data_IF_042038870088
#
_entry.id   IF_042038870088
#
_cell.length_a   1.000
_cell.length_b   1.000
_cell.length_c   1.000
_cell.angle_alpha   90.00
_cell.angle_beta   90.00
_cell.angle_gamma   90.00
#
_symmetry.space_group_name_H-M   'P 1'
#
loop_
_entity.id
_entity.type
_entity.pdbx_description
1 polymer ?
#
# COMPACT_ATOMS: atom_id res chain seq x y z
N UNK A 1 4.15 -21.78 -17.95
CA UNK A 1 4.13 -20.56 -17.06
C UNK A 1 4.06 -18.94 -18.32
N UNK A 2 3.16 -17.84 -18.15
CA UNK A 2 3.01 -16.89 -18.42
C UNK A 2 3.97 -15.63 -18.67
N UNK A 3 5.02 -15.06 -19.27
CA UNK A 3 5.57 -14.27 -18.93
C UNK A 3 5.29 -12.83 -19.28
N UNK A 4 5.31 -12.17 -18.83
CA UNK A 4 4.88 -10.29 -19.17
C UNK A 4 6.36 -9.59 -18.99
N UNK A 5 5.91 -8.67 -19.95
CA UNK A 5 7.21 -7.43 -19.53
C UNK A 5 6.15 -6.45 -19.00
N UNK A 6 6.80 -6.00 -17.62
CA UNK A 6 5.96 -4.95 -16.81
C UNK A 6 7.15 -3.88 -16.34
N UNK A 7 6.33 -2.64 -16.46
CA UNK A 7 6.97 -1.48 -16.15
C UNK A 7 7.37 -1.40 -14.51
N UNK A 8 7.90 -1.14 -13.66
CA UNK A 8 7.85 -0.67 -12.52
C UNK A 8 8.54 0.76 -12.03
N UNK A 9 7.62 1.49 -11.61
CA UNK A 9 7.61 2.91 -11.22
C UNK A 9 8.07 3.02 -9.94
N UNK A 10 8.82 3.59 -9.64
CA UNK A 10 9.56 4.16 -8.24
C UNK A 10 9.07 5.45 -7.84
N UNK A 11 8.21 5.79 -6.91
CA UNK A 11 7.76 7.33 -6.49
C UNK A 11 7.97 7.29 -5.62
N UNK A 12 7.92 8.88 -5.67
CA UNK A 12 8.66 9.54 -3.98
C UNK A 12 8.33 10.92 -3.70
N UNK A 13 7.92 11.28 -2.88
CA UNK A 13 7.54 12.07 -2.15
C UNK A 13 8.97 12.66 -1.32
N UNK A 14 9.61 13.99 -1.19
CA UNK A 14 10.63 14.65 -0.52
C UNK A 14 9.97 15.57 0.68
N UNK A 15 8.95 15.91 0.77
CA UNK A 15 8.60 16.79 1.66
C UNK A 15 7.07 16.58 1.77
N UNK A 16 6.61 16.77 2.80
CA UNK A 16 4.92 16.69 3.00
C UNK A 16 4.32 17.66 2.02
N UNK A 17 3.59 17.13 1.73
CA UNK A 17 1.80 17.88 0.75
C UNK A 17 1.58 19.20 1.69
N UNK A 18 0.77 19.46 1.37
CA UNK A 18 -0.64 20.45 2.03
C UNK A 18 -2.10 19.99 1.53
N UNK A 19 -2.18 18.73 0.24
CA UNK A 19 -3.58 18.39 -0.36
C UNK A 19 -4.46 17.58 0.83
N UNK A 20 -5.39 18.44 1.24
CA UNK A 20 -6.55 17.85 1.87
C UNK A 20 -7.71 16.90 1.43
N UNK A 21 -8.04 15.71 1.59
CA UNK A 21 -9.00 15.16 1.22
C UNK A 21 -10.31 15.13 2.26
N UNK A 22 -11.58 15.54 1.70
CA UNK A 22 -12.38 15.23 2.46
C UNK A 22 -13.03 13.99 2.61
N UNK A 23 -13.36 13.21 3.75
CA UNK A 23 -13.86 11.78 3.88
C UNK A 23 -15.57 11.66 3.07
N UNK A 24 -15.78 10.67 2.36
CA UNK A 24 -16.55 10.43 1.29
C UNK A 24 -17.45 10.20 2.34
N UNK A 25 -17.24 9.61 3.26
CA UNK A 25 -18.03 8.65 4.41
C UNK A 25 -17.79 9.06 6.24
N UNK A 26 -18.65 8.85 6.80
CA UNK A 26 -18.26 9.49 8.25
C UNK A 26 -18.00 7.88 9.00
N UNK A 27 -18.47 6.94 8.33
CA UNK A 27 -18.46 5.42 9.02
C UNK A 27 -17.12 4.37 8.72
N UNK A 28 -15.93 5.71 8.44
CA UNK A 28 -14.21 4.68 8.08
C UNK A 28 -13.48 4.93 9.58
N UNK A 29 -12.74 4.20 9.53
CA UNK A 29 -11.84 4.05 11.02
C UNK A 29 -10.65 3.29 10.03
N UNK A 30 -9.57 3.48 10.50
CA UNK A 30 -8.43 2.87 10.25
C UNK A 30 -7.52 2.57 11.42
N UNK A 31 -7.21 1.27 11.79
CA UNK A 31 -6.93 0.70 12.88
C UNK A 31 -5.45 0.20 12.47
N UNK A 32 -4.62 0.22 13.07
CA UNK A 32 -2.98 -0.60 13.56
C UNK A 32 -3.33 -1.66 14.10
N UNK A 33 -3.01 -2.75 13.00
CA UNK A 33 -2.98 -3.92 13.56
C UNK A 33 -1.50 -4.99 14.13
N UNK A 34 -1.09 -4.52 15.41
CA UNK A 34 0.28 -5.11 15.89
C UNK A 34 0.47 -6.84 16.09
N UNK A 35 1.27 -6.75 15.32
CA UNK A 35 1.58 -8.00 14.92
C UNK A 35 0.68 -9.44 14.29
N UNK A 36 0.05 -8.81 13.58
CA UNK A 36 -1.02 -9.75 13.08
C UNK A 36 -0.27 -11.31 12.74
N UNK A 37 -1.49 -12.21 12.54
CA UNK A 37 -0.29 -13.48 12.05
C UNK A 37 -0.80 -13.85 10.45
N UNK A 38 0.18 -14.44 10.60
CA UNK A 38 -0.17 -14.66 8.93
C UNK A 38 -0.68 -15.13 8.23
N UNK A 39 -1.98 -15.99 8.61
CA UNK A 39 -3.12 -16.21 8.00
C UNK A 39 -3.62 -14.95 8.17
N UNK A 40 -4.41 -14.09 8.92
CA UNK A 40 -4.91 -12.79 8.67
C UNK A 40 -4.23 -11.86 7.74
N UNK A 41 -2.85 -11.52 7.92
CA UNK A 41 -2.28 -11.00 7.09
C UNK A 41 -2.86 -12.12 5.83
N UNK A 42 -2.34 -12.42 5.07
CA UNK A 42 -2.87 -12.99 3.58
C UNK A 42 -3.73 -12.93 3.36
N UNK A 43 -4.93 -12.73 4.09
CA UNK A 43 -6.57 -12.80 3.83
C UNK A 43 -6.78 -11.46 3.37
N UNK A 44 -5.83 -10.08 4.04
CA UNK A 44 -6.39 -8.76 3.60
C UNK A 44 -5.23 -8.82 2.26
N UNK A 45 -3.99 -9.43 2.29
CA UNK A 45 -2.92 -9.03 1.12
C UNK A 45 -4.00 -9.96 -0.08
N UNK A 46 -4.53 -10.93 -0.23
CA UNK A 46 -5.33 -11.82 -1.08
C UNK A 46 -6.66 -10.88 -1.20
N UNK A 47 -7.28 -10.62 -0.03
CA UNK A 47 -8.43 -9.63 -1.19
C UNK A 47 -8.35 -9.12 -1.89
N UNK A 48 -6.90 -8.05 -1.55
CA UNK A 48 -7.02 -6.91 -2.28
C UNK A 48 -6.07 -7.43 -3.69
N UNK A 49 -5.31 -8.26 -3.57
CA UNK A 49 -3.82 -8.13 -4.31
C UNK A 49 -4.50 -9.58 -5.80
N UNK A 50 -5.56 -10.34 -5.35
CA UNK A 50 -5.22 -11.37 -5.90
C UNK A 50 -5.78 -10.97 -7.76
N UNK A 51 -6.51 -9.96 -7.78
CA UNK A 51 -6.61 -9.21 -9.18
C UNK A 51 -5.82 -8.77 -9.81
N UNK A 52 -4.37 -8.21 -8.97
CA UNK A 52 -3.74 -7.41 -9.58
C UNK A 52 -2.39 -8.21 -9.43
N UNK A 53 -2.55 -9.63 -9.31
CA UNK A 53 -1.56 -10.52 -9.62
C UNK A 53 -0.43 -10.34 -8.36
N UNK A 54 -0.47 -9.57 -6.94
CA UNK A 54 0.34 -10.06 -5.77
C UNK A 54 0.90 -11.12 -5.84
N UNK A 55 1.86 -11.72 -5.84
CA UNK A 55 2.24 -12.78 -5.42
C UNK A 55 3.99 -13.11 -3.91
N UNK A 56 4.77 -11.94 -4.55
CA UNK A 56 5.41 -11.63 -3.00
C UNK A 56 5.29 -12.30 -1.84
N UNK A 57 3.84 -11.92 -1.21
CA UNK A 57 3.91 -11.97 0.51
C UNK A 57 3.20 -13.69 0.38
N UNK A 58 2.22 -13.70 -0.78
CA UNK A 58 1.87 -15.12 -0.95
C UNK A 58 2.65 -16.29 -1.07
N UNK A 59 3.93 -16.33 -1.52
CA UNK A 59 4.46 -17.84 -2.09
C UNK A 59 5.91 -17.20 -0.81
N UNK A 60 5.81 -16.27 0.04
CA UNK A 60 6.83 -16.30 1.01
C UNK A 60 6.53 -17.41 2.04
N UNK A 61 8.16 -17.95 2.42
CA UNK A 61 7.54 -18.35 3.63
C UNK A 61 6.62 -17.96 4.84
N UNK A 62 6.16 -18.62 5.84
CA UNK A 62 5.64 -18.14 6.82
C UNK A 62 6.75 -17.91 8.14
N UNK A 63 7.74 -18.26 8.11
CA UNK A 63 8.59 -17.76 9.17
C UNK A 63 8.95 -16.91 8.69
N UNK A 64 9.28 -16.41 6.95
CA UNK A 64 10.30 -14.91 7.22
C UNK A 64 9.10 -14.07 7.09
N UNK A 65 7.79 -13.81 7.02
CA UNK A 65 6.54 -13.46 6.65
C UNK A 65 6.50 -13.36 7.80
N UNK A 66 6.32 -13.98 8.85
CA UNK A 66 5.85 -13.45 10.86
C UNK A 66 7.11 -12.63 10.79
N UNK A 67 8.51 -12.97 10.52
CA UNK A 67 9.41 -11.77 11.25
C UNK A 67 9.06 -10.68 10.89
N UNK A 68 8.76 -10.37 9.29
CA UNK A 68 8.60 -9.18 8.99
C UNK A 68 6.83 -8.55 9.91
N UNK A 69 5.89 -9.17 10.01
CA UNK A 69 5.07 -8.99 10.80
C UNK A 69 5.07 -8.61 12.40
N UNK A 70 5.96 -9.44 13.11
CA UNK A 70 6.18 -8.78 14.13
C UNK A 70 7.20 -7.59 14.06
N UNK A 71 7.85 -7.57 13.79
CA UNK A 71 8.67 -5.96 13.80
C UNK A 71 7.91 -5.18 13.52
N UNK A 72 7.83 -4.03 14.80
CA UNK A 72 6.94 -2.89 15.43
C UNK A 72 7.44 -1.94 14.20
N UNK A 73 8.32 -1.76 13.63
CA UNK A 73 8.73 -1.01 12.55
C UNK A 73 7.56 -1.04 11.00
N UNK A 74 7.26 -2.62 11.21
CA UNK A 74 6.82 -2.81 9.97
C UNK A 74 4.95 -3.05 9.91
N UNK A 75 3.90 -1.59 10.12
CA UNK A 75 2.86 -1.15 10.50
C UNK A 75 1.89 -1.64 9.53
N UNK A 76 1.07 -2.85 9.93
CA UNK A 76 -0.37 -3.17 8.76
C UNK A 76 -1.49 -2.03 9.67
N UNK A 77 -2.04 -1.19 8.52
CA UNK A 77 -3.02 -0.20 8.85
C UNK A 77 -4.78 -1.11 8.21
N UNK A 78 -5.71 -1.21 8.71
CA UNK A 78 -6.74 -1.68 8.02
C UNK A 78 -7.62 -0.64 7.95
N UNK A 79 -8.35 0.02 6.81
CA UNK A 79 -9.36 0.48 6.27
C UNK A 79 -10.50 -0.17 6.80
N UNK A 80 -11.41 0.09 7.71
CA UNK A 80 -12.88 -0.12 8.09
C UNK A 80 -13.80 0.57 7.38
N UNK A 81 -14.77 0.23 6.89
CA UNK A 81 -15.93 0.77 6.83
C UNK A 81 -17.34 0.00 7.13
N UNK A 82 -18.10 0.74 8.39
CA UNK A 82 -18.99 0.33 8.88
C UNK A 82 -18.37 -0.87 9.72
N UNK A 83 -17.03 -1.05 10.00
CA UNK A 83 -16.94 -2.07 10.65
C UNK A 83 -16.32 -3.16 9.59
N UNK A 84 -16.66 -3.08 8.94
CA UNK A 84 -15.87 -4.22 7.81
C UNK A 84 -14.31 -3.56 7.26
N UNK A 85 -13.62 -4.50 7.33
CA UNK A 85 -12.44 -4.40 6.35
C UNK A 85 -12.27 -4.27 4.96
N UNK A 86 -11.87 -3.07 4.65
CA UNK A 86 -12.08 -2.29 3.02
C UNK A 86 -11.37 -2.34 2.31
N UNK A 87 -9.81 -2.43 2.96
CA UNK A 87 -8.38 -2.51 2.47
C UNK A 87 -7.00 -2.34 3.59
N UNK A 88 -6.38 -2.07 3.05
CA UNK A 88 -4.90 -1.77 3.90
C UNK A 88 -3.92 -1.02 3.45
N UNK A 89 -2.70 -0.30 4.29
CA UNK A 89 -2.10 -0.01 3.48
C UNK A 89 -0.45 -0.48 5.12
N UNK A 90 0.32 -0.63 4.29
CA UNK A 90 1.50 -1.31 5.01
C UNK A 90 2.74 -0.41 4.68
N UNK A 91 3.28 -0.09 5.65
CA UNK A 91 4.18 0.48 6.11
C UNK A 91 5.68 0.14 6.47
N UNK A 92 6.85 0.10 5.88
CA UNK A 92 7.89 -0.18 6.36
C UNK A 92 8.82 1.04 6.68
N UNK A 93 9.16 0.91 7.90
CA UNK A 93 10.00 1.98 8.72
C UNK A 93 11.50 1.63 8.91
N UNK A 94 11.45 0.51 8.38
CA UNK A 94 13.17 -0.07 8.95
C UNK A 94 14.42 0.60 8.74
N UNK A 95 14.13 1.54 7.39
CA UNK A 95 15.26 2.28 6.88
C UNK A 95 14.91 3.34 7.37
N UNK A 96 16.16 4.11 8.11
CA UNK A 96 16.36 5.41 8.64
C UNK A 96 16.17 6.51 7.85
N UNK A 97 15.32 7.61 7.95
CA UNK A 97 14.53 8.55 7.17
C UNK A 97 14.10 7.80 6.01
N UNK A 98 13.30 7.02 6.31
CA UNK A 98 12.63 7.01 5.02
C UNK A 98 11.47 6.11 5.53
N UNK A 99 10.42 6.33 4.62
CA UNK A 99 8.74 5.03 5.17
C UNK A 99 8.79 4.84 3.75
N UNK A 100 8.63 3.38 3.88
CA UNK A 100 8.56 2.83 2.14
C UNK A 100 6.55 2.62 2.49
N UNK A 101 5.94 2.54 1.47
CA UNK A 101 4.53 1.83 1.92
C UNK A 101 4.70 0.82 0.46
N UNK A 102 4.74 -0.20 0.97
CA UNK A 102 5.12 -1.43 0.26
C UNK A 102 3.93 -2.16 0.06
N UNK A 103 2.53 -1.77 0.63
CA UNK A 103 1.78 -2.16 0.06
C UNK A 103 -0.07 -1.30 0.44
N UNK A 104 -0.51 -1.74 -0.62
CA UNK A 104 -1.71 -0.06 -0.40
C UNK A 104 -2.68 -0.83 -1.82
N UNK A 105 -4.21 -0.47 -0.81
CA UNK A 105 -4.83 -1.06 -2.03
C UNK A 105 -6.56 -1.30 -1.17
N UNK A 106 -7.38 -1.66 -2.12
CA UNK A 106 -8.66 -1.67 -1.95
C UNK A 106 -9.06 -3.21 -1.96
N UNK A 107 -10.31 -3.44 -1.28
CA UNK A 107 -11.01 -4.90 -1.56
C UNK A 107 -12.04 -4.90 -2.75
N UNK A 108 -11.87 -5.82 -3.58
CA UNK A 108 -12.52 -5.17 -4.79
C UNK A 108 -14.53 -4.41 -4.44
N UNK A 109 -15.07 -5.07 -3.68
CA UNK A 109 -16.09 -4.31 -3.28
C UNK A 109 -15.81 -3.17 -2.83
N UNK A 110 -14.98 -2.09 -2.38
CA UNK A 110 -14.75 -0.58 -2.12
C UNK A 110 -14.23 -0.11 -2.67
N UNK A 111 -13.99 -0.67 -4.36
CA UNK A 111 -13.07 0.28 -5.11
C UNK A 111 -13.91 1.01 -5.99
N UNK A 112 -13.82 2.04 -6.42
CA UNK A 112 -14.86 3.14 -7.76
C UNK A 112 -16.00 4.08 -6.00
N UNK A 113 -15.89 4.19 -5.09
CA UNK A 113 -16.35 4.31 -4.33
C UNK A 113 -15.87 6.25 -3.87
N UNK A 114 -14.43 6.70 -3.92
CA UNK A 114 -13.75 8.04 -3.45
C UNK A 114 -13.55 7.41 -2.07
N UNK A 115 -13.23 6.13 -2.01
CA UNK A 115 -12.50 5.52 -0.54
C UNK A 115 -10.75 5.51 -0.63
N UNK A 116 -10.56 5.34 -2.01
CA UNK A 116 -9.13 5.46 -2.54
C UNK A 116 -8.35 6.39 -2.05
N UNK A 117 -8.71 7.41 -2.62
CA UNK A 117 -7.92 9.05 -2.70
C UNK A 117 -8.42 9.36 -1.16
N UNK A 118 -9.31 9.73 -0.72
CA UNK A 118 -9.47 9.85 0.74
C UNK A 118 -8.05 8.49 1.66
N UNK A 119 -8.19 7.36 1.74
CA UNK A 119 -6.77 6.56 2.66
C UNK A 119 -5.69 7.05 1.98
N UNK A 120 -5.58 7.14 0.47
CA UNK A 120 -4.35 7.42 -0.14
C UNK A 120 -3.77 8.76 0.66
N UNK A 121 -4.66 9.79 0.82
CA UNK A 121 -3.98 10.90 1.75
C UNK A 121 -3.93 10.38 3.02
N UNK A 122 -5.00 9.60 3.56
CA UNK A 122 -4.74 9.76 4.91
C UNK A 122 -2.76 8.86 5.39
N UNK A 123 -2.92 7.74 4.09
CA UNK A 123 -1.37 6.78 4.31
C UNK A 123 -0.21 8.22 4.47
N UNK A 124 -0.27 9.00 3.16
CA UNK A 124 0.86 10.06 3.39
C UNK A 124 0.82 10.88 4.28
N UNK A 125 -0.27 11.73 4.91
CA UNK A 125 -0.09 12.00 6.28
C UNK A 125 0.05 11.74 7.24
N UNK A 126 -0.29 10.17 7.59
CA UNK A 126 0.23 9.23 8.60
C UNK A 126 1.89 9.18 8.59
N UNK A 127 2.46 8.88 6.99
CA UNK A 127 4.02 8.62 6.85
C UNK A 127 4.64 9.64 7.26
N UNK A 128 4.14 11.37 6.66
CA UNK A 128 4.99 12.38 7.31
C UNK A 128 4.81 12.84 8.84
N UNK A 129 3.83 11.93 9.33
CA UNK A 129 3.68 12.34 10.68
C UNK A 129 4.89 11.60 11.33
N UNK A 130 5.90 10.44 11.22
CA UNK A 130 6.87 10.16 11.25
C UNK A 130 8.39 11.05 10.85
N UNK A 131 8.27 12.09 10.77
CA UNK A 131 9.14 12.96 10.19
C UNK A 131 10.53 12.20 9.28
N UNK A 132 10.05 11.66 8.26
CA UNK A 132 11.05 11.12 7.24
C UNK A 132 11.75 11.70 6.32
N UNK A 133 12.81 11.71 5.76
CA UNK A 133 13.02 12.38 4.50
C UNK A 133 12.54 11.83 3.27
N UNK A 134 12.23 11.06 3.62
CA UNK A 134 11.78 10.21 2.21
C UNK A 134 10.00 9.77 2.04
N UNK A 135 9.44 9.62 1.51
CA UNK A 135 8.19 8.62 1.90
C UNK A 135 8.19 8.22 0.28
N UNK A 136 8.65 6.83 0.00
CA UNK A 136 8.47 6.07 -1.57
C UNK A 136 7.27 4.85 -1.64
N UNK A 137 7.18 4.44 -2.50
CA UNK A 137 6.27 3.45 -2.74
C UNK A 137 7.15 2.80 -4.25
N UNK A 138 6.81 1.90 -4.60
CA UNK A 138 6.60 1.03 -6.65
C UNK A 138 5.40 0.69 -6.82
N UNK A 139 5.02 0.96 -8.08
CA UNK A 139 3.89 0.33 -8.45
C UNK A 139 4.08 -0.38 -9.93
N UNK A 140 3.65 -1.08 -10.67
CA UNK A 140 3.67 -1.57 -11.86
C UNK A 140 2.33 -1.55 -12.61
N UNK A 141 2.63 -2.47 -14.47
CA UNK A 141 1.87 -1.83 -15.13
C UNK A 141 0.67 -3.31 -14.76
N UNK A 142 0.88 -3.38 -13.66
CA UNK A 142 -0.06 -5.09 -13.73
C UNK A 142 -1.17 -4.50 -11.86
N UNK A 143 -0.83 -3.29 -12.03
CA UNK A 143 -2.01 -3.06 -10.70
C UNK A 143 -3.10 -2.34 -11.75
N UNK A 144 -4.17 -1.56 -10.73
CA UNK A 144 -5.22 -1.15 -11.27
C UNK A 144 -4.94 -0.06 -12.05
N UNK A 145 -5.65 0.43 -13.10
CA UNK A 145 -5.08 1.07 -14.44
C UNK A 145 -5.00 2.52 -13.63
N UNK A 146 -5.77 3.20 -12.71
CA UNK A 146 -5.88 4.32 -12.19
C UNK A 146 -4.79 4.37 -10.62
N UNK A 147 -3.75 3.30 -10.39
CA UNK A 147 -2.61 3.30 -9.72
C UNK A 147 -1.95 4.55 -9.28
N UNK A 148 -0.99 4.42 -10.87
CA UNK A 148 -0.03 5.16 -10.97
C UNK A 148 -0.64 6.97 -11.57
N UNK A 149 -1.66 7.23 -11.91
CA UNK A 149 -2.06 8.49 -11.88
C UNK A 149 -2.67 8.78 -10.60
N UNK A 150 -3.11 7.85 -9.91
CA UNK A 150 -3.52 8.68 -8.98
C UNK A 150 -2.17 9.08 -7.56
N UNK A 151 -1.64 8.24 -7.58
CA UNK A 151 -0.41 8.59 -7.13
C UNK A 151 0.21 9.86 -7.19
N UNK A 152 0.57 10.37 -8.19
CA UNK A 152 1.03 11.24 -9.23
C UNK A 152 0.18 12.63 -8.93
N UNK A 153 -1.24 12.67 -8.89
CA UNK A 153 -2.29 13.62 -8.34
C UNK A 153 -2.35 13.98 -7.22
N UNK A 154 -1.97 12.69 -6.18
CA UNK A 154 -1.64 12.54 -4.70
C UNK A 154 -0.32 13.47 -4.23
N UNK A 155 0.85 13.53 -5.22
CA UNK A 155 1.60 14.69 -5.07
C UNK A 155 3.25 13.95 -5.22
N UNK A 156 3.22 12.25 -5.63
CA UNK A 156 4.32 11.16 -5.74
C UNK A 156 5.20 11.77 -7.13
N UNK A 157 6.30 11.76 -7.28
CA UNK A 157 6.93 12.21 -8.69
C UNK A 157 7.92 10.46 -8.71
N UNK A 158 7.79 10.30 -9.94
CA UNK A 158 9.16 9.40 -10.23
C UNK A 158 9.86 9.71 -10.16
N UNK A 159 11.03 8.68 -9.57
CA UNK A 159 11.65 8.79 -9.37
C UNK A 159 13.00 8.07 -10.44
N UNK A 160 12.15 6.55 -10.62
CA UNK A 160 12.76 5.89 -11.36
C UNK A 160 11.89 4.72 -12.09
N UNK A 161 12.02 4.43 -12.78
CA UNK A 161 11.20 2.87 -13.97
C UNK A 161 12.18 2.19 -14.60
N UNK A 162 11.58 1.02 -14.94
CA UNK A 162 12.51 -0.10 -14.52
C UNK A 162 11.48 -0.92 -15.62
N UNK A 163 11.76 -1.67 -16.49
CA UNK A 163 11.13 -2.83 -17.39
C UNK A 163 11.82 -3.95 -16.84
N UNK A 164 10.99 -4.99 -16.54
CA UNK A 164 11.28 -5.82 -16.37
C UNK A 164 10.22 -7.48 -16.45
N UNK A 165 10.74 -9.13 -16.70
CA UNK A 165 10.19 -9.76 -17.27
C UNK A 165 9.42 -10.80 -15.93
N UNK A 166 8.14 -11.11 -15.72
CA UNK A 166 7.60 -11.57 -14.48
C UNK A 166 6.81 -12.72 -15.27
N UNK A 167 7.01 -13.62 -14.05
CA UNK A 167 5.94 -15.03 -14.57
C UNK A 167 4.50 -14.28 -13.86
N UNK A 168 3.54 -14.88 -14.18
CA UNK A 168 2.06 -14.44 -13.68
C UNK A 168 1.79 -16.40 -13.21
#
# INVERSE_FOLDING_TARGET
MEQVDVTVSYLEMLAPGQRVVAAPRSDLTVLLVSAPSVPYYRSLYNAVGSQYHWLGRRKMADEKLATILDDPKNEIHVLHVAGQPAGFAEFDRRQPDEVEMSQFGLMPDFVGQGLGKWFLQWAIDRAWSYGPKRFWLHTCTLDHAHALPNYLKAGFAIAKQETIRREL
#
